data_IF_869730630729
#
_entry.id   IF_869730630729
#
_cell.length_a   1.000
_cell.length_b   1.000
_cell.length_c   1.000
_cell.angle_alpha   90.00
_cell.angle_beta   90.00
_cell.angle_gamma   90.00
#
_symmetry.space_group_name_H-M   'P 1'
#
loop_
_entity.id
_entity.type
_entity.pdbx_description
1 polymer ?
#
# COMPACT_ATOMS: atom_id res chain seq x y z
N UNK A 1 25.55 -1.19 10.28
CA UNK A 1 23.81 -1.25 9.75
C UNK A 1 23.64 0.06 9.11
N UNK A 2 23.08 -0.08 8.04
CA UNK A 2 22.61 0.95 7.45
C UNK A 2 21.35 1.47 7.86
N UNK A 3 21.54 2.84 7.23
CA UNK A 3 20.69 3.64 7.68
C UNK A 3 19.08 3.30 6.93
N UNK A 4 18.04 3.40 7.82
CA UNK A 4 16.44 3.09 7.34
C UNK A 4 16.59 4.73 6.17
N UNK A 5 16.40 4.00 5.07
CA UNK A 5 16.41 4.93 3.71
C UNK A 5 14.95 5.73 4.15
N UNK A 6 13.82 5.11 4.46
CA UNK A 6 12.91 5.81 4.83
C UNK A 6 12.38 5.98 6.04
N UNK A 7 12.89 7.13 7.09
CA UNK A 7 12.58 7.30 8.15
C UNK A 7 11.02 7.26 8.68
N UNK A 8 10.24 6.78 9.36
CA UNK A 8 9.45 7.48 9.76
C UNK A 8 8.88 8.88 10.52
N UNK A 9 9.82 9.70 10.52
CA UNK A 9 9.03 11.01 10.99
C UNK A 9 9.40 11.89 9.69
N UNK A 10 9.83 11.45 8.30
CA UNK A 10 9.83 11.97 7.08
C UNK A 10 8.76 11.75 6.31
N UNK A 11 8.65 10.70 6.47
CA UNK A 11 7.48 9.57 6.25
C UNK A 11 6.59 10.41 6.33
N UNK A 12 6.05 10.58 7.56
CA UNK A 12 4.93 11.02 8.30
C UNK A 12 4.92 12.33 8.06
N UNK A 13 5.78 13.22 8.04
CA UNK A 13 5.94 14.56 7.37
C UNK A 13 5.16 14.93 6.20
N UNK A 14 5.82 14.20 5.07
CA UNK A 14 5.33 14.37 3.08
C UNK A 14 4.16 13.49 3.14
N UNK A 15 3.74 12.65 3.88
CA UNK A 15 2.87 12.06 3.67
C UNK A 15 1.78 13.10 4.05
N UNK A 16 1.27 13.88 5.06
CA UNK A 16 0.43 14.39 5.19
C UNK A 16 0.15 15.75 4.36
N UNK A 17 1.36 16.06 3.47
CA UNK A 17 1.05 16.98 2.39
C UNK A 17 0.77 16.81 1.27
N UNK A 18 0.90 15.29 0.65
CA UNK A 18 0.99 14.18 -0.43
C UNK A 18 -0.50 13.93 -0.58
N UNK A 19 -1.15 13.62 0.84
CA UNK A 19 -2.56 13.04 0.83
C UNK A 19 -3.36 14.14 0.79
N UNK A 20 -3.30 15.32 1.49
CA UNK A 20 -4.00 16.80 0.96
C UNK A 20 -4.29 17.14 -0.56
N UNK A 21 -3.16 16.89 -0.98
CA UNK A 21 -2.54 17.28 -2.74
C UNK A 21 -3.75 16.11 -3.33
N UNK A 22 -3.51 14.26 -2.86
CA UNK A 22 -4.32 13.49 -3.38
C UNK A 22 -5.42 13.80 -3.38
N UNK A 23 -5.98 14.32 -2.02
CA UNK A 23 -7.87 14.26 -1.78
C UNK A 23 -8.16 15.60 -2.94
N UNK A 24 -7.38 16.96 -3.10
CA UNK A 24 -7.85 17.59 -4.10
C UNK A 24 -7.53 17.37 -5.21
N UNK A 25 -6.91 16.61 -5.57
CA UNK A 25 -6.90 16.05 -6.81
C UNK A 25 -8.04 14.54 -7.41
N UNK A 26 -8.68 14.77 -6.11
CA UNK A 26 -9.86 13.57 -6.73
C UNK A 26 -9.16 12.05 -7.07
N UNK A 27 -7.11 11.90 -6.22
CA UNK A 27 -6.87 10.55 -6.24
C UNK A 27 -6.95 9.52 -5.40
N UNK A 28 -7.39 10.16 -4.04
CA UNK A 28 -8.00 9.61 -2.78
C UNK A 28 -9.55 9.62 -2.97
N UNK A 29 -10.38 8.61 -3.42
CA UNK A 29 -11.48 8.93 -3.95
C UNK A 29 -12.23 9.53 -3.18
N UNK A 30 -12.64 10.66 -3.18
CA UNK A 30 -13.43 11.33 -2.32
C UNK A 30 -15.02 10.89 -2.38
N UNK A 31 -15.19 10.58 -1.41
CA UNK A 31 -16.52 10.57 -0.99
C UNK A 31 -16.55 11.49 -0.87
N UNK A 32 -17.85 12.63 -0.74
CA UNK A 32 -18.16 13.31 -0.38
C UNK A 32 -17.54 13.79 1.10
N UNK A 33 -17.10 14.65 1.69
CA UNK A 33 -16.71 15.30 2.37
C UNK A 33 -17.46 14.94 3.85
N UNK A 34 -18.47 14.36 3.63
CA UNK A 34 -19.20 13.66 4.90
C UNK A 34 -18.93 12.24 5.04
N UNK A 35 -18.12 11.80 4.09
CA UNK A 35 -17.90 10.05 5.16
C UNK A 35 -16.78 9.95 4.95
N UNK A 36 -15.93 11.06 4.80
CA UNK A 36 -14.45 10.88 5.73
C UNK A 36 -14.09 11.95 6.41
N UNK A 37 -13.90 12.00 7.90
CA UNK A 37 -13.79 12.72 8.97
C UNK A 37 -12.38 12.95 9.27
N UNK A 38 -11.73 11.61 9.13
CA UNK A 38 -10.46 11.66 9.70
C UNK A 38 -9.68 10.43 8.75
N UNK A 39 -8.22 10.50 8.62
CA UNK A 39 -7.51 9.51 7.95
C UNK A 39 -6.47 9.24 8.94
N UNK A 40 -5.75 8.31 8.85
CA UNK A 40 -4.56 7.47 9.79
C UNK A 40 -3.80 6.84 8.32
N UNK A 41 -2.18 7.08 8.68
CA UNK A 41 -1.44 6.08 8.07
C UNK A 41 -1.30 5.20 8.98
N UNK A 42 -0.86 3.82 8.38
CA UNK A 42 -0.59 2.74 8.60
C UNK A 42 0.86 2.63 9.29
N UNK A 43 1.08 1.38 10.03
CA UNK A 43 2.81 0.81 9.93
C UNK A 43 2.96 0.77 8.82
N UNK A 44 4.07 0.51 8.67
CA UNK A 44 4.85 0.05 7.09
C UNK A 44 4.31 -1.54 6.77
N UNK A 45 3.91 -2.38 5.83
CA UNK A 45 3.33 -3.44 6.29
C UNK A 45 4.63 -4.36 5.00
N UNK A 46 5.11 -5.63 5.70
CA UNK A 46 5.57 -6.27 5.36
C UNK A 46 5.91 -6.73 3.62
N UNK A 47 7.07 -6.25 3.37
CA UNK A 47 7.15 -6.50 1.88
C UNK A 47 8.21 -7.58 1.56
N UNK A 48 7.82 -8.18 0.42
CA UNK A 48 8.86 -9.20 -0.28
C UNK A 48 8.37 -9.25 -1.79
N UNK A 49 9.69 -9.85 -2.51
CA UNK A 49 9.94 -10.03 -3.42
C UNK A 49 10.46 -11.30 -4.08
N UNK A 50 9.57 -11.91 -5.22
CA UNK A 50 9.37 -13.00 -6.01
C UNK A 50 10.69 -12.64 -6.64
N UNK A 51 11.52 -13.57 -6.78
CA UNK A 51 12.82 -13.23 -8.08
C UNK A 51 12.56 -14.33 -9.08
N UNK A 52 13.36 -13.64 -10.12
CA UNK A 52 13.38 -14.98 -11.22
C UNK A 52 14.03 -16.65 -11.26
N UNK A 53 14.57 -16.92 -9.87
CA UNK A 53 14.72 -18.40 -9.52
C UNK A 53 13.83 -19.09 -8.51
N UNK A 54 12.62 -18.09 -8.76
CA UNK A 54 11.36 -18.61 -7.72
C UNK A 54 11.75 -18.16 -6.06
N UNK A 55 12.75 -18.29 -5.89
CA UNK A 55 12.97 -17.88 -4.19
C UNK A 55 12.17 -16.11 -4.11
N UNK A 56 11.95 -15.79 -2.74
CA UNK A 56 11.55 -15.25 -1.93
C UNK A 56 12.18 -14.12 -1.24
N UNK A 57 12.42 -13.00 -1.33
CA UNK A 57 13.55 -11.83 -0.65
C UNK A 57 12.99 -11.00 -0.23
N UNK A 58 13.05 -10.50 1.02
CA UNK A 58 12.66 -8.91 1.54
C UNK A 58 12.99 -8.02 0.61
N UNK A 59 12.25 -7.24 0.42
CA UNK A 59 12.10 -5.74 -0.42
C UNK A 59 12.66 -4.46 0.48
N UNK A 60 14.09 -4.66 0.33
CA UNK A 60 14.66 -2.96 1.11
C UNK A 60 14.74 -1.89 0.02
N UNK A 61 13.98 -1.53 -0.93
CA UNK A 61 14.01 -0.64 -1.49
C UNK A 61 12.32 0.29 -1.27
N UNK A 62 11.70 -0.45 -0.91
CA UNK A 62 10.68 0.18 -1.42
C UNK A 62 9.37 -0.09 0.24
N UNK A 63 8.42 0.55 0.76
CA UNK A 63 7.86 0.78 2.04
C UNK A 63 6.20 0.77 1.29
N UNK A 64 5.19 0.41 2.30
CA UNK A 64 3.96 0.82 1.63
C UNK A 64 3.16 0.98 2.95
N UNK A 65 2.24 1.66 3.02
CA UNK A 65 1.76 1.92 4.02
C UNK A 65 -0.13 1.91 3.73
N UNK A 66 -0.71 2.10 4.34
CA UNK A 66 -1.92 2.07 3.92
C UNK A 66 -2.64 3.38 4.52
N UNK A 67 -3.59 3.76 4.06
CA UNK A 67 -4.17 5.38 4.44
C UNK A 67 -5.67 5.06 4.56
N UNK A 68 -6.11 4.91 5.86
CA UNK A 68 -7.22 4.13 6.11
C UNK A 68 -8.35 5.32 7.00
N UNK A 69 -9.64 5.25 6.53
CA UNK A 69 -10.73 6.32 7.32
C UNK A 69 -11.23 6.31 8.80
N UNK A 70 -12.05 6.80 9.24
CA UNK A 70 -12.55 6.59 10.41
C UNK A 70 -13.10 4.80 11.08
N UNK A 71 -13.26 4.59 9.59
CA UNK A 71 -14.24 3.23 9.85
C UNK A 71 -13.36 1.80 9.79
N UNK A 72 -12.06 2.31 9.34
CA UNK A 72 -10.91 1.22 8.94
C UNK A 72 -11.08 1.14 7.54
N UNK A 73 -11.62 2.07 6.60
CA UNK A 73 -12.31 1.69 5.42
C UNK A 73 -10.62 1.96 4.49
N UNK A 74 -10.25 1.38 3.56
CA UNK A 74 -8.68 2.05 3.03
C UNK A 74 -9.00 2.77 1.76
N UNK A 75 -8.09 4.47 1.96
CA UNK A 75 -8.92 5.01 1.49
C UNK A 75 -7.55 5.28 0.12
N UNK A 76 -6.77 4.64 0.58
CA UNK A 76 -5.31 4.41 -0.33
C UNK A 76 -4.52 3.85 0.05
N UNK A 77 -3.06 4.15 -0.70
CA UNK A 77 -1.87 3.59 -0.57
C UNK A 77 -0.79 4.58 -0.72
N UNK A 78 0.39 4.62 0.71
CA UNK A 78 1.27 5.94 0.14
C UNK A 78 2.97 4.14 -0.13
N UNK A 79 3.55 4.98 -0.90
CA UNK A 79 4.21 4.17 -1.14
C UNK A 79 6.02 5.05 -1.48
N UNK A 80 6.79 4.49 -0.44
CA UNK A 80 8.12 5.24 -0.77
C UNK A 80 9.04 4.37 -1.66
N UNK A 81 9.61 4.97 -2.15
CA UNK A 81 10.86 3.93 -3.29
C UNK A 81 11.90 4.90 -3.58
N UNK A 82 12.85 3.83 -3.55
CA UNK A 82 13.79 4.04 -3.84
C UNK A 82 13.99 3.47 -5.74
N UNK A 83 14.61 4.43 -6.55
CA UNK A 83 14.87 3.80 -8.07
C UNK A 83 16.18 4.66 -7.78
N UNK A 84 17.70 4.01 -7.87
CA UNK A 84 18.81 4.39 -8.45
C UNK A 84 18.93 5.63 -7.48
N UNK A 85 19.65 6.99 -7.31
CA UNK A 85 19.77 7.86 -6.94
C UNK A 85 18.63 8.59 -6.76
N UNK A 86 17.33 8.22 -6.73
CA UNK A 86 16.09 8.77 -6.98
C UNK A 86 14.97 8.10 -5.72
N UNK A 87 14.58 8.74 -4.79
CA UNK A 87 13.79 8.94 -3.13
C UNK A 87 12.50 9.55 -3.81
N UNK A 88 11.24 8.49 -3.93
CA UNK A 88 9.98 9.04 -3.88
C UNK A 88 8.78 8.70 -3.09
N UNK A 89 8.13 9.51 -2.75
CA UNK A 89 6.70 9.48 -2.04
C UNK A 89 5.24 9.14 -3.03
N UNK A 90 4.71 8.15 -3.06
CA UNK A 90 3.63 8.04 -4.04
C UNK A 90 2.34 7.99 -3.55
N UNK A 91 0.94 8.67 -3.32
CA UNK A 91 -0.05 8.20 -2.92
C UNK A 91 -0.75 7.45 -4.03
N UNK A 92 -1.48 6.48 -3.84
CA UNK A 92 -2.31 5.35 -5.10
C UNK A 92 -3.21 5.28 -4.88
N UNK A 93 -4.27 5.07 -5.44
CA UNK A 93 -5.56 4.28 -5.16
C UNK A 93 -5.62 3.54 -6.47
N UNK A 94 -6.20 1.89 -6.06
CA UNK A 94 -6.73 1.28 -6.53
C UNK A 94 -7.69 0.47 -5.90
N UNK A 95 -9.04 0.08 -7.01
CA UNK A 95 -10.17 -0.17 -6.26
C UNK A 95 -10.26 -1.57 -5.45
N UNK A 96 -9.67 -2.48 -5.92
CA UNK A 96 -9.44 -3.61 -5.52
C UNK A 96 -8.73 -4.08 -4.75
N UNK A 97 -7.57 -3.45 -4.84
CA UNK A 97 -6.35 -3.46 -3.39
C UNK A 97 -6.89 -2.87 -1.87
N UNK A 98 -7.74 -1.60 -2.63
CA UNK A 98 -8.27 -1.42 -1.35
C UNK A 98 -9.55 -1.74 -0.79
N UNK A 99 -9.96 -2.38 -1.17
CA UNK A 99 -10.95 -3.72 -0.70
C UNK A 99 -10.45 -4.68 0.00
N UNK A 100 -9.56 -5.14 -0.69
CA UNK A 100 -8.72 -6.34 0.02
C UNK A 100 -8.34 -5.94 1.38
N UNK A 101 -7.25 -4.53 1.16
CA UNK A 101 -6.91 -4.19 2.61
C UNK A 101 -7.74 -3.68 3.22
N UNK A 102 -8.73 -2.97 3.29
CA UNK A 102 -10.65 -3.19 4.51
C UNK A 102 -10.40 -3.94 4.98
N UNK A 103 -10.80 -5.42 3.97
CA UNK A 103 -11.03 -6.78 4.03
C UNK A 103 -10.27 -7.33 5.31
N UNK A 104 -8.79 -6.83 5.30
CA UNK A 104 -7.79 -7.73 6.02
C UNK A 104 -7.81 -6.38 7.40
N UNK A 105 -7.50 -5.88 6.79
CA UNK A 105 -8.11 -4.39 8.89
C UNK A 105 -9.24 -5.19 9.49
N UNK A 106 -10.26 -4.95 8.85
CA UNK A 106 -11.20 -5.31 10.05
C UNK A 106 -11.12 -6.97 9.77
N UNK A 107 -11.08 -7.57 9.68
CA UNK A 107 -10.58 -8.90 10.28
C UNK A 107 -9.38 -9.23 11.13
N UNK A 108 -8.51 -8.32 11.40
CA UNK A 108 -7.11 -8.08 12.19
C UNK A 108 -6.58 -9.29 11.51
N UNK A 109 -6.46 -9.30 10.56
CA UNK A 109 -5.39 -10.47 9.71
C UNK A 109 -3.72 -10.40 9.49
N UNK A 110 -3.06 -10.68 9.49
CA UNK A 110 -1.48 -10.70 9.27
C UNK A 110 -1.08 -10.53 7.71
N UNK A 111 -0.92 -9.73 7.39
CA UNK A 111 -0.27 -10.25 6.07
C UNK A 111 1.07 -9.62 5.69
N UNK A 112 1.34 -9.59 4.71
CA UNK A 112 2.20 -9.27 4.03
C UNK A 112 1.99 -8.65 2.16
N UNK A 113 2.87 -8.23 1.79
CA UNK A 113 2.83 -8.18 0.22
C UNK A 113 4.29 -8.86 -0.58
N UNK A 114 3.89 -9.67 -1.19
CA UNK A 114 4.89 -10.55 -2.28
C UNK A 114 4.55 -9.61 -3.89
N UNK A 115 5.80 -8.62 -4.02
CA UNK A 115 6.08 -8.55 -5.86
C UNK A 115 6.19 -9.69 -6.64
N UNK A 116 5.49 -9.80 -7.35
CA UNK A 116 5.98 -9.94 -9.05
C UNK A 116 6.04 -9.83 -9.79
N UNK A 117 7.77 -9.23 -10.64
CA UNK A 117 7.20 -8.59 -11.53
C UNK A 117 5.94 -7.46 -11.76
N UNK A 118 5.23 -7.59 -12.33
CA UNK A 118 3.87 -6.77 -12.15
C UNK A 118 3.13 -6.83 -11.60
N UNK A 119 2.72 -7.94 -10.57
CA UNK A 119 1.99 -8.52 -9.66
C UNK A 119 2.30 -7.85 -7.86
N UNK A 120 1.14 -7.48 -7.64
CA UNK A 120 1.52 -7.65 -6.16
C UNK A 120 -0.04 -8.84 -5.49
N UNK A 121 1.00 -9.23 -4.74
CA UNK A 121 0.06 -10.13 -3.74
C UNK A 121 -0.33 -9.25 -2.10
N UNK A 122 -1.22 -9.36 -2.07
CA UNK A 122 -1.68 -9.93 -0.70
C UNK A 122 -1.78 -10.92 0.29
N UNK A 123 -0.96 -11.07 0.84
CA UNK A 123 -0.59 -12.58 1.31
C UNK A 123 -1.05 -12.89 2.46
N UNK A 124 -1.72 -13.53 3.38
CA UNK A 124 -2.18 -13.86 4.76
C UNK A 124 -2.04 -15.15 5.09
N UNK A 125 -0.88 -15.70 4.54
CA UNK A 125 -0.66 -16.97 5.03
C UNK A 125 -1.21 -18.64 4.54
N UNK A 126 -2.28 -17.98 3.26
CA UNK A 126 -2.71 -18.80 2.52
C UNK A 126 -1.89 -19.17 1.61
N UNK A 127 -1.89 -20.22 0.50
CA UNK A 127 -0.98 -20.79 -0.40
C UNK A 127 -2.11 -19.59 -1.69
N UNK A 128 -3.46 -19.30 -2.05
CA UNK A 128 -4.66 -19.31 -3.13
C UNK A 128 -4.71 -18.15 -2.52
N UNK A 129 -4.53 -17.01 -2.43
CA UNK A 129 -4.78 -15.81 -1.80
C UNK A 129 -5.41 -15.15 -3.03
N UNK A 130 -5.94 -13.93 -3.30
CA UNK A 130 -6.41 -13.16 -4.11
C UNK A 130 -5.31 -11.78 -4.49
N UNK A 131 -5.20 -11.72 -5.82
CA UNK A 131 -3.56 -11.06 -5.78
C UNK A 131 -4.33 -9.82 -6.91
N UNK A 132 -3.13 -8.95 -6.46
CA UNK A 132 -3.62 -7.70 -7.90
C UNK A 132 -2.73 -7.90 -8.65
N UNK A 133 -2.86 -7.55 -10.27
CA UNK A 133 -1.44 -8.19 -10.70
C UNK A 133 -1.97 -6.53 -11.63
N UNK A 134 -0.64 -5.46 -11.83
CA UNK A 134 -0.41 -4.01 -12.36
C UNK A 134 0.87 -3.99 -12.42
N UNK A 135 1.15 -3.56 -13.73
CA UNK A 135 2.80 -2.76 -13.23
C UNK A 135 2.74 -1.35 -12.71
N UNK A 136 1.45 -0.63 -12.63
CA UNK A 136 1.29 -0.27 -11.47
C UNK A 136 -0.10 -0.07 -10.47
N UNK A 137 -0.38 0.64 -9.79
CA UNK A 137 -1.24 -0.02 -8.81
C UNK A 137 -2.54 0.69 -9.28
N UNK A 138 -2.20 1.26 -10.43
CA UNK A 138 -3.00 2.28 -11.35
C UNK A 138 -4.41 1.25 -11.90
N UNK A 139 -4.05 0.20 -12.11
CA UNK A 139 -4.66 -0.91 -13.16
C UNK A 139 -5.87 -1.33 -12.49
N UNK A 140 -6.65 -1.67 -12.28
CA UNK A 140 -8.23 -1.96 -11.53
C UNK A 140 -8.37 -4.14 -12.00
N UNK A 141 -7.00 -4.05 -12.74
CA UNK A 141 -7.14 -5.89 -12.98
C UNK A 141 -6.71 -6.42 -11.60
N UNK A 142 -7.67 -7.74 -12.39
CA UNK A 142 -6.77 -8.85 -10.90
C UNK A 142 -6.60 -10.39 -11.73
N UNK A 143 -6.12 -10.89 -10.83
CA UNK A 143 -4.80 -12.10 -11.55
C UNK A 143 -4.79 -12.93 -10.26
N UNK A 144 -4.42 -13.97 -10.85
CA UNK A 144 -3.95 -15.25 -10.40
C UNK A 144 -2.33 -14.90 -10.18
N UNK A 145 -1.77 -14.41 -8.89
CA UNK A 145 -0.09 -14.82 -8.61
C UNK A 145 0.21 -16.26 -8.70
N UNK A 146 1.27 -16.02 -9.61
CA UNK A 146 2.30 -17.59 -9.40
C UNK A 146 2.79 -18.03 -7.97
N UNK A 147 2.34 -17.95 -6.92
CA UNK A 147 1.99 -18.34 -5.56
C UNK A 147 2.51 -20.10 -5.84
N UNK A 148 1.92 -20.98 -6.70
CA UNK A 148 2.25 -22.18 -6.80
C UNK A 148 3.46 -22.38 -7.40
N UNK A 149 4.45 -21.14 -7.92
CA UNK A 149 5.69 -21.03 -8.32
C UNK A 149 6.82 -21.19 -7.40
N UNK A 150 6.50 -20.69 -6.10
CA UNK A 150 7.38 -20.32 -4.98
C UNK A 150 7.02 -21.67 -4.05
N UNK A 151 8.44 -22.07 -3.71
CA UNK A 151 8.56 -22.98 -2.21
C UNK A 151 7.75 -22.86 -1.07
N UNK A 152 6.72 -23.97 -0.92
CA UNK A 152 6.02 -23.63 0.61
C UNK A 152 6.41 -23.42 1.40
N UNK A 153 7.89 -23.54 1.75
CA UNK A 153 8.80 -23.27 2.77
C UNK A 153 8.87 -21.77 2.97
N UNK A 154 9.39 -21.34 1.51
CA UNK A 154 9.64 -20.11 1.82
C UNK A 154 8.25 -18.99 1.97
N UNK A 155 6.98 -19.36 1.63
CA UNK A 155 5.78 -18.53 2.17
C UNK A 155 5.41 -18.46 3.40
N UNK A 156 5.98 -20.04 4.25
CA UNK A 156 5.22 -20.23 5.33
C UNK A 156 6.56 -19.45 6.64
N UNK A 157 7.69 -19.12 5.56
CA UNK A 157 8.71 -18.53 6.47
C UNK A 157 8.28 -16.83 6.59
N UNK A 158 7.52 -16.24 5.71
CA UNK A 158 7.09 -14.63 5.30
C UNK A 158 6.80 -14.21 6.51
N UNK A 159 7.54 -12.89 7.22
CA UNK A 159 6.68 -12.59 8.23
C UNK A 159 5.03 -11.67 8.07
N UNK A 160 4.09 -11.40 8.44
CA UNK A 160 3.27 -10.59 8.14
C UNK A 160 2.91 -10.13 9.70
N UNK A 161 2.15 -8.93 9.21
CA UNK A 161 2.06 -8.19 10.27
C UNK A 161 0.37 -7.89 10.08
N UNK A 162 -0.23 -7.56 11.25
CA UNK A 162 -1.69 -7.09 11.20
C UNK A 162 -1.41 -4.99 10.78
N UNK A 163 -2.48 -4.87 10.12
CA UNK A 163 -2.51 -3.24 9.95
C UNK A 163 -2.72 -2.85 10.95
N UNK A 164 -1.44 -1.86 11.47
CA UNK A 164 -1.33 -1.23 12.91
C UNK A 164 -1.67 0.16 12.70
N UNK A 165 -2.21 1.54 13.09
CA UNK A 165 -2.22 2.77 12.86
C UNK A 165 -0.43 3.21 13.41
N UNK A 166 -0.27 4.29 12.57
CA UNK A 166 1.19 4.95 12.64
C UNK A 166 0.85 6.38 13.03
N UNK A 167 -0.17 7.45 12.48
CA UNK A 167 0.03 8.20 12.31
C UNK A 167 -1.07 9.23 11.83
N UNK A 168 -2.20 9.68 12.71
CA UNK A 168 -3.11 10.23 12.24
C UNK A 168 -2.37 11.66 11.25
N UNK A 169 -3.60 11.77 9.61
CA UNK A 169 -3.20 12.65 9.06
C UNK A 169 -4.12 13.40 9.00
N UNK A 170 -3.92 14.95 8.93
CA UNK A 170 -4.94 15.70 9.40
C UNK A 170 -4.99 16.26 8.00
N UNK A 171 -6.47 16.00 8.12
CA UNK A 171 -7.20 16.75 6.61
C UNK A 171 -7.41 18.80 6.56
N UNK A 172 -6.85 18.78 5.35
CA UNK A 172 -6.73 19.95 5.18
C UNK A 172 -7.70 20.65 4.13
N UNK A 173 -8.07 19.80 3.44
CA UNK A 173 -8.67 19.84 2.11
C UNK A 173 -10.15 19.05 2.35
N UNK A 174 -11.58 20.19 1.99
CA UNK A 174 -12.86 18.83 1.87
C UNK A 174 -13.47 18.68 0.54
N UNK A 175 -12.20 19.03 -0.34
CA UNK A 175 -12.84 19.13 -2.12
C UNK A 175 -12.72 17.70 -2.25
N UNK A 176 -13.91 16.89 -1.93
CA UNK A 176 -14.26 15.81 -2.57
C UNK A 176 -14.92 15.71 -4.06
N UNK A 177 -14.33 15.28 -5.12
CA UNK A 177 -14.98 15.78 -6.16
C UNK A 177 -15.35 14.36 -7.03
N UNK A 178 -14.40 14.06 -7.47
CA UNK A 178 -14.38 12.56 -8.37
C UNK A 178 -13.70 11.18 -7.68
N UNK A 179 -15.11 10.04 -8.24
CA UNK A 179 -14.36 9.05 -7.60
C UNK A 179 -13.49 8.99 -8.72
N UNK A 180 -12.32 8.19 -8.60
CA UNK A 180 -11.21 7.13 -9.61
C UNK A 180 -11.15 6.26 -8.48
N UNK A 181 -11.35 5.21 -10.13
CA UNK A 181 -10.98 3.74 -9.85
C UNK A 181 -9.70 3.21 -9.63
N UNK A 182 -8.82 4.28 -9.93
CA UNK A 182 -7.18 4.60 -9.69
C UNK A 182 -6.61 5.72 -9.88
N UNK A 183 -5.32 5.93 -9.65
CA UNK A 183 -5.02 7.04 -9.47
C UNK A 183 -3.60 7.64 -8.96
N UNK A 184 -2.87 8.43 -8.98
CA UNK A 184 -1.52 8.46 -8.08
C UNK A 184 -1.21 9.78 -8.19
N UNK A 185 -0.48 10.06 -7.24
CA UNK A 185 0.26 11.37 -7.50
C UNK A 185 1.76 11.24 -6.32
N UNK A 186 2.58 12.06 -6.91
CA UNK A 186 3.78 11.57 -6.46
C UNK A 186 4.93 13.11 -6.06
N UNK A 187 5.69 12.66 -4.95
CA UNK A 187 6.58 13.52 -4.94
C UNK A 187 7.83 12.99 -4.76
N UNK A 188 9.04 13.80 -5.06
CA UNK A 188 10.67 13.27 -4.57
C UNK A 188 10.73 13.65 -3.20
N UNK A 189 11.34 12.54 -2.25
CA UNK A 189 11.73 12.82 -1.35
C UNK A 189 13.00 13.62 -1.18
#
# INVERSE_FOLDING_TARGET
>A
SSEDPFPADVIQSEAIELVNIALDQGVVPGQDSSEITSLYLSDSIPIYELLADNTIAEADNIKYYGIFDQNDVARGLLIARIQGDDETLTCEYNTFFCEELTEYKQSDAEICFIFAQTAVTIFNGRQNQTVMQSATLHDDSRGVFGAETARTSQLKALNRSAISPMAELNLVSTAATNSTVSGSVSVPL
#
